data_IF_477136237676
#
_entry.id   IF_477136237676
#
_cell.length_a   1.000
_cell.length_b   1.000
_cell.length_c   1.000
_cell.angle_alpha   90.00
_cell.angle_beta   90.00
_cell.angle_gamma   90.00
#
_symmetry.space_group_name_H-M   'P 1'
#
loop_
_entity.id
_entity.type
_entity.pdbx_description
1 polymer ?
#
# COMPACT_ATOMS: atom_id res chain seq x y z
N UNK A 1 -17.77 -1.64 0.24
CA UNK A 1 -16.31 -1.99 -0.23
C UNK A 1 -15.22 -1.94 0.68
N UNK A 2 -15.26 -2.78 1.37
CA UNK A 2 -14.49 -3.38 3.10
C UNK A 2 -13.12 -3.79 3.03
N UNK A 3 -12.55 -3.59 3.97
CA UNK A 3 -10.86 -3.72 4.31
C UNK A 3 -10.72 -5.19 4.19
N UNK A 4 -11.68 -6.28 4.22
CA UNK A 4 -12.00 -7.33 4.81
C UNK A 4 -11.38 -8.25 3.44
N UNK A 5 -11.00 -7.80 2.37
CA UNK A 5 -10.75 -8.45 0.75
C UNK A 5 -8.79 -7.94 1.05
N UNK A 6 -8.27 -9.29 1.75
CA UNK A 6 -7.40 -9.26 1.78
C UNK A 6 -6.40 -9.53 0.74
N UNK A 7 -7.09 -10.14 -0.88
CA UNK A 7 -6.14 -10.65 -1.46
C UNK A 7 -7.08 -10.05 -2.96
N UNK A 8 -7.21 -9.03 -2.69
CA UNK A 8 -7.55 -7.91 -4.13
C UNK A 8 -6.93 -6.80 -3.78
N UNK A 9 -6.28 -6.20 -5.33
CA UNK A 9 -5.33 -4.78 -4.83
C UNK A 9 -6.79 -3.95 -5.69
N UNK A 10 -6.32 -3.06 -4.57
CA UNK A 10 -7.82 -2.04 -4.62
C UNK A 10 -7.68 -1.10 -6.13
N UNK A 11 -6.28 -0.84 -6.34
CA UNK A 11 -6.06 0.10 -7.42
C UNK A 11 -4.78 -0.32 -7.77
N UNK A 12 -4.57 -0.49 -9.06
CA UNK A 12 -3.20 -0.03 -9.46
C UNK A 12 -3.49 0.95 -10.74
N UNK A 13 -2.19 1.74 -11.11
CA UNK A 13 -2.19 2.98 -11.68
C UNK A 13 -0.88 2.90 -12.11
N UNK A 14 -0.64 2.43 -13.45
CA UNK A 14 0.69 2.56 -14.45
C UNK A 14 0.54 3.43 -14.86
N UNK A 15 1.69 4.43 -14.86
CA UNK A 15 1.91 6.15 -15.84
C UNK A 15 3.86 5.11 -16.33
N UNK A 16 3.50 4.69 -17.64
CA UNK A 16 4.83 4.72 -18.18
C UNK A 16 5.38 5.77 -19.00
N UNK A 17 4.70 7.00 -19.17
CA UNK A 17 5.38 7.90 -19.10
C UNK A 17 6.06 8.80 -18.06
N UNK A 18 5.85 8.56 -16.44
CA UNK A 18 6.63 8.80 -15.43
C UNK A 18 7.41 7.82 -15.02
N UNK A 19 7.17 6.64 -15.46
CA UNK A 19 8.10 5.30 -15.41
C UNK A 19 7.80 4.51 -14.02
N UNK A 20 6.16 5.08 -13.52
CA UNK A 20 6.12 4.85 -12.16
C UNK A 20 4.98 3.78 -12.52
N UNK A 21 4.68 2.70 -11.52
CA UNK A 21 3.49 1.90 -11.25
C UNK A 21 2.81 2.00 -9.90
N UNK A 22 1.50 2.18 -9.46
CA UNK A 22 1.71 2.46 -7.96
C UNK A 22 0.02 1.52 -8.03
N UNK A 23 0.71 1.02 -6.70
CA UNK A 23 -0.57 -0.19 -6.01
C UNK A 23 -1.33 0.49 -4.85
N UNK A 24 -2.66 1.11 -5.04
CA UNK A 24 -3.16 1.54 -3.67
C UNK A 24 -4.01 0.59 -2.99
N UNK A 25 -3.36 0.66 -1.96
CA UNK A 25 -4.44 -0.08 -0.34
C UNK A 25 -5.42 1.05 0.00
N UNK A 26 -6.44 0.60 -0.29
CA UNK A 26 -6.78 1.46 0.65
C UNK A 26 -7.65 1.13 2.30
N UNK A 27 -7.61 1.98 3.41
CA UNK A 27 -7.59 2.30 4.55
C UNK A 27 -8.64 3.20 4.86
N UNK A 28 -9.99 2.34 5.50
CA UNK A 28 -11.17 3.33 6.29
C UNK A 28 -11.44 2.96 7.01
N UNK A 29 -10.56 2.26 7.92
CA UNK A 29 -10.77 1.98 9.22
C UNK A 29 -10.85 3.34 9.97
N UNK A 30 -11.45 3.52 11.00
CA UNK A 30 -10.95 4.81 12.04
C UNK A 30 -10.27 3.77 13.22
N UNK A 31 -9.13 4.61 13.60
CA UNK A 31 -8.20 4.91 14.34
C UNK A 31 -9.03 4.53 16.06
N UNK A 32 -8.84 3.62 16.75
CA UNK A 32 -9.68 3.63 18.05
C UNK A 32 -9.12 2.57 18.94
N UNK A 33 -10.38 1.84 19.79
CA UNK A 33 -9.90 0.53 20.23
C UNK A 33 -8.91 -0.81 20.20
N UNK A 34 -9.26 -0.94 18.92
CA UNK A 34 -9.02 -2.30 17.94
C UNK A 34 -7.63 -1.54 17.20
N UNK A 35 -6.86 -0.88 18.13
CA UNK A 35 -5.62 -0.33 16.91
C UNK A 35 -4.79 -1.52 16.69
N UNK A 36 -4.74 -2.14 17.50
CA UNK A 36 -3.29 -3.44 17.06
C UNK A 36 -4.05 -4.40 16.19
N UNK A 37 -5.42 -4.61 16.31
CA UNK A 37 -6.46 -5.57 15.12
C UNK A 37 -5.71 -4.71 13.41
N UNK A 38 -6.05 -3.42 13.73
CA UNK A 38 -5.99 -2.85 12.45
C UNK A 38 -4.97 -2.65 11.96
N UNK A 39 -3.50 -2.62 12.68
CA UNK A 39 -2.00 -2.42 12.10
C UNK A 39 -2.25 -4.00 11.61
N UNK A 40 -2.10 -5.15 12.31
CA UNK A 40 -2.66 -6.44 11.85
C UNK A 40 -2.56 -6.75 10.53
N UNK A 41 -4.02 -6.21 10.13
CA UNK A 41 -4.82 -6.57 8.62
C UNK A 41 -3.67 -5.29 7.87
N UNK A 42 -3.51 -3.98 8.84
CA UNK A 42 -2.70 -3.40 7.63
C UNK A 42 -1.26 -4.21 6.89
N UNK A 43 -0.78 -4.88 8.34
CA UNK A 43 0.91 -5.39 7.98
C UNK A 43 -0.02 -6.57 6.85
N UNK A 44 -0.66 -7.61 7.16
CA UNK A 44 -1.20 -8.62 6.26
C UNK A 44 -1.61 -7.72 4.53
N UNK A 45 -2.04 -7.46 4.39
CA UNK A 45 -2.49 -6.06 3.43
C UNK A 45 -0.81 -5.86 2.62
N UNK A 46 -0.12 -4.48 3.61
CA UNK A 46 1.16 -4.75 2.85
C UNK A 46 1.70 -5.80 2.20
N UNK A 47 2.00 -6.56 3.03
CA UNK A 47 2.79 -8.37 2.82
C UNK A 47 2.51 -8.88 1.44
N UNK A 48 0.87 -8.62 1.16
CA UNK A 48 0.65 -9.19 0.64
C UNK A 48 0.81 -8.50 -1.13
N UNK A 49 0.83 -7.41 -1.18
CA UNK A 49 1.39 -6.36 -2.41
C UNK A 49 3.02 -6.44 -2.38
N UNK A 50 3.75 -6.78 -1.45
CA UNK A 50 4.99 -6.89 -1.36
C UNK A 50 4.97 -8.55 -1.97
N UNK A 51 4.75 -9.36 -1.63
CA UNK A 51 4.40 -10.80 -2.43
C UNK A 51 3.78 -10.87 -3.54
N UNK A 52 2.75 -9.71 -3.97
CA UNK A 52 2.53 -10.09 -5.55
C UNK A 52 3.60 -9.35 -6.80
N UNK A 53 4.10 -7.86 -6.00
CA UNK A 53 5.49 -7.72 -6.79
C UNK A 53 6.70 -8.47 -6.94
N UNK A 54 6.93 -9.23 -5.67
CA UNK A 54 7.69 -9.98 -5.60
C UNK A 54 7.72 -11.38 -6.94
N UNK A 55 6.64 -11.21 -7.00
CA UNK A 55 6.30 -12.78 -7.69
C UNK A 55 6.19 -12.44 -9.36
N UNK A 56 6.10 -10.81 -9.44
CA UNK A 56 6.32 -10.10 -10.94
C UNK A 56 4.47 -10.69 -11.23
N UNK A 57 4.09 -10.83 -10.62
CA UNK A 57 2.57 -11.45 -11.11
C UNK A 57 1.83 -9.98 -11.97
N UNK A 58 2.34 -9.27 -11.26
CA UNK A 58 2.11 -7.42 -11.79
C UNK A 58 2.48 -7.48 -13.18
N UNK A 59 3.35 -8.28 -13.81
CA UNK A 59 3.93 -7.27 -15.15
C UNK A 59 2.90 -8.73 -16.06
N UNK A 60 2.43 -9.75 -15.54
CA UNK A 60 1.76 -10.66 -16.18
C UNK A 60 0.28 -10.21 -16.84
N UNK A 61 -0.63 -9.03 -15.16
CA UNK A 61 -1.38 -8.08 -15.99
C UNK A 61 -1.27 -6.66 -16.48
N UNK A 62 -0.02 -5.96 -16.40
CA UNK A 62 0.40 -5.13 -16.51
C UNK A 62 1.90 -4.86 -17.11
N UNK A 63 2.19 -5.37 -18.34
CA UNK A 63 3.50 -5.37 -19.13
C UNK A 63 4.31 -4.19 -18.90
N UNK A 64 3.44 -3.21 -18.95
CA UNK A 64 4.27 -1.73 -19.23
C UNK A 64 4.41 -1.41 -17.59
N UNK A 65 4.45 -2.14 -16.78
CA UNK A 65 4.97 -2.27 -14.78
C UNK A 65 6.23 -2.56 -15.18
N UNK A 66 6.89 -2.96 -16.13
CA UNK A 66 8.19 -4.00 -16.07
C UNK A 66 9.11 -2.93 -16.27
N UNK A 67 9.03 -1.53 -16.95
CA UNK A 67 9.99 -0.56 -16.84
C UNK A 67 9.60 0.65 -16.27
N UNK A 68 8.85 0.50 -15.56
CA UNK A 68 8.63 1.58 -14.03
C UNK A 68 8.64 1.08 -12.42
N UNK A 69 8.90 2.24 -11.90
CA UNK A 69 9.39 1.86 -10.47
C UNK A 69 7.82 1.61 -9.47
N UNK A 70 7.81 0.51 -9.10
CA UNK A 70 6.57 -0.02 -8.62
C UNK A 70 6.50 0.96 -6.57
N UNK A 71 5.48 1.07 -6.52
CA UNK A 71 5.20 1.34 -5.40
C UNK A 71 4.11 1.60 -4.92
N UNK A 72 4.08 0.81 -3.64
CA UNK A 72 2.88 0.81 -2.66
C UNK A 72 2.09 2.12 -2.04
N UNK A 73 0.87 2.88 -2.08
CA UNK A 73 0.37 4.07 -1.63
C UNK A 73 -0.54 3.54 -0.66
N UNK A 74 -0.25 3.43 0.52
CA UNK A 74 -1.41 3.22 1.60
C UNK A 74 -2.40 4.87 1.61
N UNK A 75 -3.49 4.67 1.20
CA UNK A 75 -4.71 5.66 1.13
C UNK A 75 -5.53 5.50 2.52
N UNK A 76 -5.31 6.23 3.43
CA UNK A 76 -5.90 6.14 4.63
C UNK A 76 -6.93 7.42 4.59
N UNK A 77 -8.57 6.89 5.01
CA UNK A 77 -9.34 7.92 5.38
C UNK A 77 -9.36 8.82 6.47
N UNK A 78 -8.75 8.27 8.04
CA UNK A 78 -8.19 8.65 9.22
C UNK A 78 -7.36 8.73 8.95
N UNK A 79 -6.53 10.13 9.89
CA UNK A 79 -5.13 10.70 10.45
C UNK A 79 -4.74 9.27 10.93
N UNK A 80 -3.34 8.97 10.59
CA UNK A 80 -2.40 7.60 11.30
C UNK A 80 -2.29 7.74 12.67
N UNK A 81 -2.21 7.61 13.76
CA UNK A 81 -1.32 7.67 15.20
C UNK A 81 -0.55 7.10 14.98
N UNK A 82 0.77 7.49 15.90
CA UNK A 82 1.84 7.55 15.76
C UNK A 82 2.83 6.09 15.46
N UNK A 83 2.00 5.23 16.79
CA UNK A 83 2.31 4.05 16.37
C UNK A 83 2.01 3.10 14.82
N UNK A 84 1.33 3.60 14.51
CA UNK A 84 0.85 3.40 12.80
C UNK A 84 1.59 4.19 12.01
N UNK A 85 2.52 5.50 11.96
CA UNK A 85 3.27 5.94 11.77
C UNK A 85 4.85 5.24 11.57
N UNK A 86 4.79 4.96 12.86
CA UNK A 86 6.13 4.29 13.41
C UNK A 86 6.24 2.72 12.27
N UNK A 87 5.25 2.23 12.02
CA UNK A 87 5.04 1.16 11.54
C UNK A 87 5.54 1.26 10.12
N UNK A 88 4.30 2.06 9.38
CA UNK A 88 4.40 2.50 8.14
C UNK A 88 5.76 2.73 7.89
N UNK A 89 6.61 3.58 8.62
CA UNK A 89 7.82 4.02 8.25
C UNK A 89 9.32 2.64 8.70
N UNK A 90 8.57 1.80 9.39
CA UNK A 90 9.56 0.19 9.53
C UNK A 90 9.53 -0.49 8.11
N UNK A 91 8.04 -0.39 7.51
CA UNK A 91 7.72 -0.75 6.41
C UNK A 91 8.04 -0.79 5.08
N UNK A 92 8.46 0.61 5.09
CA UNK A 92 8.78 1.38 3.99
C UNK A 92 10.40 1.38 3.89
N UNK A 93 10.82 0.94 4.87
CA UNK A 93 12.62 0.32 4.96
C UNK A 93 12.77 -0.93 4.22
N UNK A 94 11.79 -2.07 5.10
CA UNK A 94 12.14 -2.78 4.58
C UNK A 94 11.48 -3.19 2.83
N UNK A 95 10.08 -2.44 2.28
CA UNK A 95 9.96 -2.75 1.13
C UNK A 95 11.00 -1.72 0.44
N UNK A 96 11.52 -0.69 0.76
CA UNK A 96 12.90 -0.49 -0.17
C UNK A 96 13.98 -1.27 -0.45
N UNK A 97 14.66 -1.70 0.38
CA UNK A 97 15.54 -2.76 0.59
C UNK A 97 15.03 -4.03 -0.48
N UNK A 98 13.73 -4.28 -0.54
CA UNK A 98 13.28 -5.04 -1.89
C UNK A 98 13.36 -4.61 -3.01
N UNK A 99 13.53 -3.25 -3.41
CA UNK A 99 13.39 -2.13 -4.73
C UNK A 99 12.43 -1.94 -4.96
N UNK A 100 11.32 -1.93 -3.69
CA UNK A 100 10.13 -1.13 -3.94
C UNK A 100 9.48 -0.05 -3.48
N UNK A 101 8.72 0.91 -3.74
CA UNK A 101 8.42 2.20 -2.94
C UNK A 101 7.25 1.49 -2.11
N UNK A 102 7.19 2.09 -0.89
CA UNK A 102 5.88 2.23 -0.03
C UNK A 102 5.99 3.74 0.50
N UNK A 103 4.38 4.65 -0.06
CA UNK A 103 3.90 5.94 0.64
C UNK A 103 2.98 6.02 1.55
N UNK A 104 2.39 6.79 2.01
CA UNK A 104 0.82 6.68 2.38
C UNK A 104 0.23 8.65 2.51
N UNK A 105 -0.75 8.62 2.29
CA UNK A 105 -1.30 9.86 2.06
C UNK A 105 -2.81 9.64 2.62
N UNK A 106 -3.83 10.64 3.45
CA UNK A 106 -4.52 10.73 4.30
C UNK A 106 -6.00 11.54 3.25
N UNK A 107 -6.78 10.86 2.63
CA UNK A 107 -7.95 11.94 1.60
C UNK A 107 -8.75 12.92 2.34
N UNK A 108 -8.73 12.41 3.80
CA UNK A 108 -9.71 13.44 4.57
C UNK A 108 -8.95 14.69 4.93
N UNK A 109 -8.46 15.61 4.61
CA UNK A 109 -8.31 17.17 4.31
C UNK A 109 -8.43 17.79 2.72
N UNK A 110 -9.67 17.71 2.32
CA UNK A 110 -10.13 18.92 1.47
C UNK A 110 -10.48 19.84 2.22
N UNK A 111 -9.79 21.13 2.32
CA UNK A 111 -9.74 22.30 2.80
C UNK A 111 -9.34 22.57 4.29
#
# INVERSE_FOLDING_TARGET
>A
MSILETNVIDVIGVDPEKGIARLGISDHLEWGVGEVEHLNLLQDKINSYLRFLESGEIYDHYPDARHCQCEIELIAKYPLPQNAIDFVSKAKKIIADAGFGLSYKIVGRGN
#
